data_IF_827862650454
#
_entry.id   IF_827862650454
#
_cell.length_a   1.000
_cell.length_b   1.000
_cell.length_c   1.000
_cell.angle_alpha   90.00
_cell.angle_beta   90.00
_cell.angle_gamma   90.00
#
_symmetry.space_group_name_H-M   'P 1'
#
loop_
_entity.id
_entity.type
_entity.pdbx_description
1 polymer ?
#
# COMPACT_ATOMS: atom_id res chain seq x y z
N UNK A 1 -14.36 -9.52 -8.00
CA UNK A 1 -14.54 -9.00 -6.73
C UNK A 1 -13.20 -8.80 -6.12
N UNK A 2 -13.04 -7.98 -5.62
CA UNK A 2 -11.91 -7.04 -4.55
C UNK A 2 -11.27 -7.99 -3.23
N UNK A 3 -10.73 -9.05 -3.33
CA UNK A 3 -10.40 -9.34 -1.89
C UNK A 3 -8.83 -8.84 -0.96
N UNK A 4 -9.27 -8.19 -0.07
CA UNK A 4 -8.47 -7.55 1.04
C UNK A 4 -8.01 -8.42 1.86
N UNK A 5 -6.81 -8.49 2.24
CA UNK A 5 -6.38 -9.25 3.56
C UNK A 5 -5.84 -8.64 4.12
N UNK A 6 -5.27 -8.25 5.41
CA UNK A 6 -4.01 -8.24 6.25
C UNK A 6 -2.67 -8.75 6.31
N UNK A 7 -1.96 -7.78 5.77
CA UNK A 7 -0.66 -8.47 6.09
C UNK A 7 0.43 -9.18 6.75
N UNK A 8 1.46 -10.41 6.26
CA UNK A 8 1.80 -11.28 7.55
C UNK A 8 3.03 -10.78 7.05
N UNK A 9 3.99 -11.48 8.20
CA UNK A 9 5.86 -11.20 8.04
C UNK A 9 6.46 -11.25 6.54
N UNK A 10 5.60 -12.45 6.00
CA UNK A 10 6.07 -12.78 4.42
C UNK A 10 5.91 -11.74 3.12
N UNK A 11 4.81 -10.86 3.62
CA UNK A 11 4.62 -10.35 2.97
C UNK A 11 6.02 -8.18 3.06
N UNK A 12 6.62 -9.48 4.24
CA UNK A 12 7.82 -8.31 4.09
C UNK A 12 9.13 -8.28 3.54
N UNK A 13 9.58 -10.00 3.61
CA UNK A 13 10.57 -10.92 2.83
C UNK A 13 11.17 -9.85 1.60
N UNK A 14 10.32 -9.39 0.52
CA UNK A 14 10.57 -9.06 -0.39
C UNK A 14 10.67 -7.29 -0.18
N UNK A 15 10.97 -6.76 0.53
CA UNK A 15 10.70 -5.20 0.65
C UNK A 15 12.32 -4.50 1.10
N UNK A 16 12.58 -3.73 0.01
CA UNK A 16 13.71 -3.03 0.65
C UNK A 16 13.88 -2.46 2.09
N UNK A 17 14.85 -3.20 2.69
CA UNK A 17 15.29 -2.16 3.76
C UNK A 17 15.66 -0.75 3.97
N UNK A 18 15.14 0.55 4.26
CA UNK A 18 15.26 1.39 4.12
C UNK A 18 16.27 2.08 4.97
N UNK A 19 16.74 1.25 5.75
CA UNK A 19 17.62 1.66 6.90
C UNK A 19 18.95 0.98 6.69
N UNK A 20 18.80 -0.04 5.51
CA UNK A 20 20.21 -0.55 4.58
C UNK A 20 20.59 0.15 3.86
N UNK A 21 21.92 0.12 3.02
CA UNK A 21 23.00 0.33 2.35
C UNK A 21 22.69 0.05 1.42
N UNK A 22 21.88 -0.46 0.56
CA UNK A 22 21.48 -1.15 -0.44
C UNK A 22 19.76 -1.08 -1.20
N UNK A 23 19.11 0.41 -1.35
CA UNK A 23 17.80 0.49 -1.50
C UNK A 23 17.41 0.30 -3.27
N UNK A 24 18.51 -0.17 -3.79
CA UNK A 24 18.85 -0.14 -5.03
C UNK A 24 18.67 1.37 -5.69
N UNK A 25 18.53 1.55 -6.74
CA UNK A 25 18.72 2.33 -7.66
C UNK A 25 17.67 3.01 -8.71
N UNK A 26 16.85 3.74 -9.15
CA UNK A 26 15.24 3.90 -10.27
C UNK A 26 16.44 4.10 -11.49
N UNK A 27 16.37 2.70 -12.17
CA UNK A 27 16.32 2.76 -13.93
C UNK A 27 15.35 3.44 -14.61
N UNK A 28 16.22 3.46 -16.20
CA UNK A 28 15.27 4.03 -17.09
C UNK A 28 13.34 3.59 -17.01
N UNK A 29 14.12 2.37 -17.17
CA UNK A 29 12.63 1.42 -17.09
C UNK A 29 11.73 1.41 -16.84
N UNK A 30 12.04 1.66 -15.22
CA UNK A 30 11.72 2.34 -13.57
C UNK A 30 10.66 3.12 -13.44
N UNK A 31 11.57 4.53 -14.15
CA UNK A 31 10.90 5.77 -14.47
C UNK A 31 10.28 5.97 -15.38
N UNK A 32 10.06 5.02 -16.62
CA UNK A 32 8.92 5.14 -18.04
C UNK A 32 7.60 4.16 -17.41
N UNK A 33 8.15 3.14 -16.35
CA UNK A 33 6.98 2.63 -15.69
C UNK A 33 6.38 2.96 -14.74
N UNK A 34 6.84 4.34 -14.20
CA UNK A 34 6.63 5.13 -13.55
C UNK A 34 5.35 6.30 -14.30
N UNK A 35 5.95 6.92 -15.07
CA UNK A 35 5.21 7.56 -16.68
C UNK A 35 4.24 7.23 -16.70
N UNK A 36 4.04 5.47 -17.07
CA UNK A 36 3.04 4.68 -17.79
C UNK A 36 2.21 4.70 -17.02
N UNK A 37 1.87 4.17 -15.66
CA UNK A 37 1.26 4.21 -13.89
C UNK A 37 0.68 5.25 -13.73
N UNK A 38 1.18 6.68 -13.95
CA UNK A 38 0.91 8.20 -14.33
C UNK A 38 -0.06 8.46 -14.97
N UNK A 39 0.35 7.92 -16.20
CA UNK A 39 -0.53 8.34 -17.29
C UNK A 39 -1.86 7.47 -17.21
N UNK A 40 -1.71 6.01 -16.67
CA UNK A 40 -2.59 5.25 -16.50
C UNK A 40 -4.02 6.24 -15.30
N UNK A 41 -3.62 6.06 -14.34
CA UNK A 41 -4.23 6.61 -13.53
C UNK A 41 -4.81 8.32 -13.74
N UNK A 42 -4.66 8.83 -14.43
CA UNK A 42 -5.02 9.87 -15.22
C UNK A 42 -6.35 9.50 -16.30
N UNK A 43 -5.83 8.53 -17.58
CA UNK A 43 -6.93 8.41 -17.86
C UNK A 43 -7.97 7.47 -17.63
N UNK A 44 -7.65 6.55 -16.39
CA UNK A 44 -8.59 6.68 -15.63
C UNK A 44 -9.67 7.25 -14.60
N UNK A 45 -8.99 8.52 -14.41
CA UNK A 45 -9.73 9.50 -13.85
C UNK A 45 -9.40 9.21 -11.85
N UNK A 46 -8.40 8.14 -11.50
CA UNK A 46 -7.98 7.29 -10.24
C UNK A 46 -6.94 8.11 -9.96
N UNK A 47 -6.69 9.49 -10.39
CA UNK A 47 -5.62 9.84 -9.62
C UNK A 47 -6.00 11.11 -8.80
N UNK A 48 -7.57 11.11 -8.50
CA UNK A 48 -7.78 11.68 -7.08
C UNK A 48 -8.06 10.80 -6.29
N UNK A 49 -8.46 8.99 -6.88
CA UNK A 49 -8.66 8.30 -5.84
C UNK A 49 -7.30 7.56 -5.26
N UNK A 50 -6.10 7.34 -5.84
CA UNK A 50 -5.07 6.23 -5.57
C UNK A 50 -3.62 7.31 -5.92
N UNK A 51 -3.03 7.31 -4.65
CA UNK A 51 -1.55 7.55 -4.75
C UNK A 51 -0.47 6.56 -5.03
N UNK A 52 0.28 6.33 -5.93
CA UNK A 52 1.54 5.24 -6.11
C UNK A 52 2.85 5.69 -4.91
N UNK A 53 3.49 4.82 -4.46
CA UNK A 53 4.22 4.67 -2.97
C UNK A 53 5.08 3.17 -3.40
N UNK A 54 6.41 3.67 -3.37
CA UNK A 54 7.29 2.47 -3.78
C UNK A 54 7.37 2.08 -2.24
N UNK A 55 6.90 0.60 -2.61
CA UNK A 55 7.09 -0.34 -1.01
C UNK A 55 8.19 -0.18 -0.23
N UNK A 56 8.71 -0.41 1.07
CA UNK A 56 10.30 -0.33 1.38
C UNK A 56 9.85 -0.72 3.13
N UNK A 57 10.49 -1.33 3.91
CA UNK A 57 10.29 -1.47 5.46
C UNK A 57 11.43 -1.02 6.09
N UNK A 58 11.46 -0.37 7.43
CA UNK A 58 12.40 -0.02 8.76
C UNK A 58 12.37 -1.26 9.58
N UNK A 59 11.66 -1.96 9.66
CA UNK A 59 11.95 -3.34 10.16
C UNK A 59 10.47 -3.81 9.42
N UNK A 60 10.71 -5.65 10.03
CA UNK A 60 9.56 -6.46 9.99
C UNK A 60 8.21 -6.25 11.39
N UNK A 61 7.25 -6.74 11.14
CA UNK A 61 5.92 -6.74 12.32
C UNK A 61 6.19 -7.77 12.50
N UNK A 62 5.39 -8.41 14.00
CA UNK A 62 5.69 -10.00 14.33
C UNK A 62 4.08 -10.44 14.20
N UNK A 63 4.18 -11.56 14.47
CA UNK A 63 3.13 -12.35 13.87
C UNK A 63 1.73 -12.12 14.49
N UNK A 64 1.20 -10.95 13.80
CA UNK A 64 -0.51 -10.83 14.08
C UNK A 64 -0.67 -9.11 14.41
N UNK A 65 0.84 -8.56 14.05
CA UNK A 65 0.68 -7.23 14.30
C UNK A 65 0.16 -6.83 12.73
N UNK A 66 -0.51 -5.54 13.06
CA UNK A 66 -0.56 -4.66 11.55
C UNK A 66 0.07 -3.22 11.94
N UNK A 67 0.65 -2.81 11.04
CA UNK A 67 1.32 -1.46 10.70
C UNK A 67 -0.46 -0.47 10.84
N UNK A 68 -0.36 0.46 12.32
CA UNK A 68 -1.38 0.88 12.01
C UNK A 68 -0.97 3.20 12.40
N UNK A 69 -1.72 3.93 11.59
CA UNK A 69 -1.51 5.00 10.95
C UNK A 69 -2.46 5.49 12.61
N UNK A 70 -1.64 7.05 13.04
CA UNK A 70 -2.47 7.41 13.61
C UNK A 70 -2.33 9.39 13.37
N UNK A 71 -3.52 9.89 13.01
CA UNK A 71 -3.12 11.72 13.32
C UNK A 71 -3.13 12.26 14.05
N UNK A 72 -1.83 13.24 14.08
CA UNK A 72 -1.49 14.03 15.42
C UNK A 72 -1.84 15.51 14.76
N UNK A 73 -2.80 15.80 15.85
CA UNK A 73 -3.06 17.28 15.01
C UNK A 73 -2.51 18.27 15.81
N UNK A 74 -1.52 18.18 16.89
CA UNK A 74 -0.69 19.32 16.89
C UNK A 74 0.95 18.99 17.49
N UNK A 75 2.27 19.24 17.18
CA UNK A 75 2.56 19.27 15.62
C UNK A 75 1.19 18.74 14.48
N UNK A 76 1.03 19.16 13.56
CA UNK A 76 0.58 17.83 12.65
C UNK A 76 1.69 16.99 12.12
N UNK A 77 1.61 15.51 12.36
CA UNK A 77 1.94 14.29 11.94
C UNK A 77 1.35 13.43 11.79
N UNK A 78 2.04 12.38 10.37
CA UNK A 78 1.41 10.97 11.19
C UNK A 78 2.33 9.66 11.33
N UNK A 79 2.03 9.08 12.76
CA UNK A 79 2.29 8.20 13.05
C UNK A 79 2.19 6.63 13.31
N UNK A 80 3.17 5.96 12.37
CA UNK A 80 2.87 5.03 12.03
C UNK A 80 3.30 3.63 12.99
N UNK A 81 2.41 2.58 13.63
CA UNK A 81 3.09 1.89 14.50
C UNK A 81 2.77 0.28 14.44
N UNK A 82 3.20 -1.03 14.92
CA UNK A 82 2.69 -2.29 14.69
C UNK A 82 1.89 -2.53 15.94
N UNK A 83 0.94 -2.82 15.71
CA UNK A 83 0.06 -3.23 17.19
C UNK A 83 -0.57 -4.71 16.40
N UNK A 84 -1.08 -5.25 17.38
CA UNK A 84 -1.66 -6.87 17.05
C UNK A 84 -3.30 -6.42 16.64
N UNK A 85 -3.58 -7.12 15.70
CA UNK A 85 -4.87 -7.24 15.07
C UNK A 85 -6.00 -7.47 15.67
N UNK A 86 -6.10 -8.31 16.44
CA UNK A 86 -7.17 -8.59 17.49
C UNK A 86 -7.35 -7.40 18.41
N UNK A 87 -6.36 -6.62 18.74
CA UNK A 87 -6.81 -5.16 19.47
C UNK A 87 -8.11 -4.66 18.96
N UNK A 88 -8.19 -4.45 17.55
CA UNK A 88 -9.30 -4.03 17.26
C UNK A 88 -10.67 -4.79 16.68
N UNK A 89 -11.72 -4.54 16.08
CA UNK A 89 -12.75 -5.08 16.03
C UNK A 89 -12.01 -5.34 14.34
N UNK A 90 -12.92 -6.22 13.16
CA UNK A 90 -12.69 -6.58 12.09
C UNK A 90 -12.99 -5.56 11.56
N UNK A 91 -14.31 -4.16 11.63
CA UNK A 91 -14.48 -3.12 10.69
C UNK A 91 -13.46 -1.74 11.53
N UNK A 92 -13.03 -2.10 12.65
CA UNK A 92 -12.38 -1.37 13.10
C UNK A 92 -11.17 -0.31 12.70
N UNK A 93 -10.51 -0.96 11.91
CA UNK A 93 -9.45 -0.69 10.22
C UNK A 93 -9.78 -0.56 9.00
N UNK A 94 -9.27 0.62 8.87
CA UNK A 94 -9.41 0.33 7.27
C UNK A 94 -7.99 0.93 6.48
N UNK A 95 -7.87 -0.33 5.60
CA UNK A 95 -6.45 -0.20 4.90
C UNK A 95 -6.38 1.23 4.23
N UNK A 96 -5.08 2.03 4.12
CA UNK A 96 -4.80 3.29 3.68
C UNK A 96 -3.85 3.03 2.29
N UNK A 97 -2.96 2.10 3.09
CA UNK A 97 -2.04 1.65 1.65
C UNK A 97 -2.23 -0.13 1.77
N UNK A 98 -2.20 -0.41 0.10
CA UNK A 98 -2.04 -1.68 -0.59
C UNK A 98 -1.35 -2.21 -1.12
N UNK A 99 -0.73 -3.05 -1.41
CA UNK A 99 -0.17 -3.94 -2.24
C UNK A 99 -0.69 -5.05 -3.04
N UNK A 100 -0.52 -4.68 -4.17
CA UNK A 100 -1.37 -5.49 -5.66
C UNK A 100 -0.68 -6.68 -5.26
N UNK A 101 -1.46 -7.79 -5.42
CA UNK A 101 -0.96 -9.12 -5.28
C UNK A 101 -1.33 -10.15 -6.54
N UNK A 102 -0.47 -10.17 -7.49
CA UNK A 102 -1.09 -11.34 -8.65
C UNK A 102 -0.90 -13.01 -8.75
N UNK A 103 -1.96 -12.75 -8.18
CA UNK A 103 -2.18 -14.28 -8.06
C UNK A 103 -2.37 -15.15 -9.81
N UNK A 104 -1.99 -15.87 -10.16
CA UNK A 104 -2.39 -16.23 -11.68
C UNK A 104 -3.63 -16.84 -11.87
N UNK A 105 -5.00 -16.26 -11.07
CA UNK A 105 -6.30 -17.06 -11.27
C UNK A 105 -6.91 -15.79 -11.02
N UNK A 106 -8.20 -15.37 -11.93
CA UNK A 106 -8.57 -14.06 -12.39
C UNK A 106 -9.64 -13.20 -10.77
N UNK A 107 -9.29 -13.41 -9.66
CA UNK A 107 -9.57 -12.92 -8.20
C UNK A 107 -8.38 -11.68 -7.98
N UNK A 108 -8.92 -10.68 -8.32
CA UNK A 108 -7.89 -9.30 -7.53
C UNK A 108 -7.51 -9.11 -6.08
N UNK A 109 -6.13 -9.55 -5.92
CA UNK A 109 -6.07 -10.10 -4.32
C UNK A 109 -5.33 -8.46 -3.89
N UNK A 110 -5.75 -8.03 -2.84
CA UNK A 110 -4.89 -6.86 -2.24
C UNK A 110 -4.74 -7.30 -0.81
N UNK A 111 -3.26 -6.64 -0.42
CA UNK A 111 -2.38 -7.26 0.76
C UNK A 111 -2.65 -5.39 1.59
N UNK A 112 -3.68 -5.39 2.49
CA UNK A 112 -3.28 -4.10 3.28
C UNK A 112 -2.23 -3.84 3.63
N UNK A 113 -1.26 -3.14 3.84
CA UNK A 113 0.26 -3.12 3.81
C UNK A 113 0.29 -2.11 5.31
N UNK A 114 -0.54 -0.88 5.06
CA UNK A 114 -0.75 -0.02 6.19
C UNK A 114 -2.49 0.30 6.61
N UNK A 115 -3.21 0.53 7.88
CA UNK A 115 -4.24 0.68 8.36
C UNK A 115 -4.44 2.16 9.03
N UNK A 116 -5.58 2.21 9.09
CA UNK A 116 -6.17 3.88 10.23
C UNK A 116 -7.35 3.39 10.66
N UNK A 117 -7.68 3.94 11.41
CA UNK A 117 -8.78 3.91 12.63
C UNK A 117 -9.57 4.94 11.93
N UNK A 118 -11.18 4.83 12.10
CA UNK A 118 -12.40 5.50 11.28
C UNK A 118 -12.00 7.04 12.27
N UNK A 119 -11.31 7.56 12.68
CA UNK A 119 -11.00 8.85 13.02
C UNK A 119 -9.65 9.32 12.35
N UNK A 120 -9.01 8.31 12.24
CA UNK A 120 -7.32 9.14 12.14
C UNK A 120 -7.56 8.82 10.17
N UNK A 121 -8.93 7.55 9.87
CA UNK A 121 -8.83 7.85 7.62
C UNK A 121 -9.86 8.85 7.74
N UNK A 122 -10.15 9.46 8.46
CA UNK A 122 -11.10 10.83 7.89
C UNK A 122 -12.48 10.39 6.72
N UNK A 123 -12.31 11.54 6.07
CA UNK A 123 -13.99 11.17 5.30
C UNK A 123 -13.42 10.48 3.88
N UNK A 124 -12.13 9.85 3.80
CA UNK A 124 -12.02 8.85 2.93
C UNK A 124 -12.98 7.85 2.74
N UNK A 125 -13.00 7.29 1.54
CA UNK A 125 -14.07 6.48 0.95
C UNK A 125 -13.38 4.99 1.26
N UNK A 126 -13.37 4.04 2.13
CA UNK A 126 -12.29 2.59 2.31
C UNK A 126 -12.23 1.95 0.41
N UNK A 127 -11.40 1.16 0.15
CA UNK A 127 -11.59 0.81 -0.75
C UNK A 127 -12.93 -0.66 -1.27
N UNK A 128 -13.33 -0.60 -2.51
CA UNK A 128 -14.49 -1.20 -2.27
C UNK A 128 -14.99 -1.98 -4.00
N UNK A 129 -15.88 -2.57 -4.34
CA UNK A 129 -15.83 -3.24 -5.68
C UNK A 129 -15.78 -1.90 -6.99
N UNK A 130 -16.09 -0.61 -6.75
CA UNK A 130 -16.04 0.51 -7.49
C UNK A 130 -14.83 0.65 -8.30
N UNK A 131 -13.94 0.35 -6.97
CA UNK A 131 -12.33 0.48 -7.12
C UNK A 131 -11.42 -0.84 -8.12
N UNK A 132 -12.24 -1.94 -8.18
CA UNK A 132 -11.78 -3.12 -8.88
C UNK A 132 -11.53 -2.78 -10.33
N UNK A 133 -12.09 -1.83 -11.26
CA UNK A 133 -11.71 -1.82 -12.89
C UNK A 133 -10.54 -1.48 -13.22
N UNK A 134 -10.20 0.10 -12.03
CA UNK A 134 -9.26 0.59 -12.52
C UNK A 134 -7.52 -0.34 -11.80
N UNK A 135 -8.13 -0.92 -10.82
CA UNK A 135 -7.12 -1.66 -10.00
C UNK A 135 -6.48 -2.90 -10.41
N UNK A 136 -7.67 -3.45 -11.64
CA UNK A 136 -7.29 -4.69 -12.70
C UNK A 136 -6.79 -3.82 -14.01
N UNK A 137 -7.09 -2.88 -14.07
CA UNK A 137 -6.28 -1.95 -15.45
C UNK A 137 -5.12 -1.79 -15.51
N UNK A 138 -4.89 -1.88 -14.18
CA UNK A 138 -3.26 -1.11 -13.89
C UNK A 138 -2.17 -2.08 -14.38
N UNK A 139 -1.30 -1.50 -15.18
CA UNK A 139 -0.09 -2.51 -15.45
C UNK A 139 0.49 -2.98 -14.10
N UNK A 140 0.82 -4.47 -14.31
CA UNK A 140 1.35 -5.64 -13.06
C UNK A 140 2.45 -4.46 -12.69
N UNK A 141 1.54 -3.93 -10.87
CA UNK A 141 2.21 -3.09 -10.19
C UNK A 141 3.94 -3.92 -9.34
N UNK A 142 4.41 -4.66 -10.29
CA UNK A 142 5.63 -5.20 -9.51
C UNK A 142 6.83 -4.26 -9.97
N UNK A 143 6.74 -2.88 -9.34
CA UNK A 143 7.83 -2.60 -9.92
C UNK A 143 9.17 -2.93 -8.88
N UNK A 144 9.82 -3.88 -9.25
CA UNK A 144 10.85 -4.81 -8.50
C UNK A 144 12.23 -3.78 -8.55
N UNK A 145 11.92 -2.56 -7.65
CA UNK A 145 13.51 -1.92 -7.35
C UNK A 145 13.51 -0.67 -8.10
N UNK A 146 13.59 0.65 -7.36
CA UNK A 146 14.06 1.83 -7.27
C UNK A 146 15.36 2.33 -6.34
N UNK A 147 15.79 3.45 -5.79
CA UNK A 147 15.63 4.80 -6.13
C UNK A 147 16.81 5.79 -6.33
N UNK A 148 16.72 6.30 -7.35
CA UNK A 148 17.94 7.24 -7.44
C UNK A 148 17.98 8.62 -6.94
N UNK A 149 19.32 9.60 -6.96
CA UNK A 149 19.32 10.73 -6.91
C UNK A 149 18.64 11.60 -8.23
#
# INVERSE_FOLDING_TARGET
>A
MLSLQDHRVEDYTELADMDGTDVGILTGDDRDRLSDLGAYLVAADAWQRFGVWLLHKHFDPEPGEVFVERVIDWPPQTHTTPIERNAFSPAGLRATAVRLKSEADCEMSLVGMEFAGPADFGDTVPINDSDEEVLAGSPSLNIERAVSN
#
